data_IF_748978014597
#
_entry.id   IF_748978014597
#
_cell.length_a   1.000
_cell.length_b   1.000
_cell.length_c   1.000
_cell.angle_alpha   90.00
_cell.angle_beta   90.00
_cell.angle_gamma   90.00
#
_symmetry.space_group_name_H-M   'P 1'
#
loop_
_entity.id
_entity.type
_entity.pdbx_description
1 polymer ?
#
# COMPACT_ATOMS: atom_id res chain seq x y z
N UNK A 1 14.86 23.03 12.06
CA UNK A 1 14.11 21.95 11.36
C UNK A 1 13.79 22.10 10.15
N UNK A 2 13.59 21.78 8.58
CA UNK A 2 12.53 22.75 7.78
C UNK A 2 11.21 21.78 7.69
N UNK A 3 10.03 21.86 7.80
CA UNK A 3 8.93 21.15 7.45
C UNK A 3 8.61 21.45 6.17
N UNK A 4 8.82 20.20 5.59
CA UNK A 4 8.58 20.13 3.87
C UNK A 4 7.39 20.05 3.87
N UNK A 5 6.43 20.15 2.80
CA UNK A 5 4.86 19.83 2.86
C UNK A 5 4.65 18.58 2.28
N UNK A 6 5.57 17.77 2.00
CA UNK A 6 4.89 15.82 2.14
C UNK A 6 5.70 15.39 3.86
N UNK A 7 6.10 15.66 4.91
CA UNK A 7 6.22 15.65 6.05
C UNK A 7 5.11 14.86 6.66
N UNK A 8 4.47 13.65 6.65
CA UNK A 8 3.71 13.25 7.65
C UNK A 8 3.49 13.73 9.00
N UNK A 9 4.84 13.68 9.46
CA UNK A 9 4.68 14.30 10.85
C UNK A 9 4.43 15.84 10.92
N UNK A 10 4.73 16.59 10.18
CA UNK A 10 4.09 17.99 9.64
C UNK A 10 2.94 18.50 9.99
N UNK A 11 2.32 17.44 9.01
CA UNK A 11 1.20 16.93 8.30
C UNK A 11 0.06 16.73 9.61
N UNK A 12 0.85 15.93 10.55
CA UNK A 12 0.25 14.91 11.92
C UNK A 12 -0.07 16.59 12.47
N UNK A 13 0.90 16.99 13.00
CA UNK A 13 0.80 18.49 14.10
C UNK A 13 0.11 19.43 13.47
N UNK A 14 0.21 19.69 12.02
CA UNK A 14 -0.67 20.69 11.28
C UNK A 14 -2.08 19.89 11.68
N UNK A 15 -2.92 18.76 11.44
CA UNK A 15 -4.15 18.13 11.75
C UNK A 15 -4.48 18.47 13.05
N UNK A 16 -3.79 18.30 14.39
CA UNK A 16 -4.02 18.25 15.64
C UNK A 16 -4.23 19.56 16.12
N UNK A 17 -3.43 20.70 15.07
CA UNK A 17 -3.72 22.29 15.75
C UNK A 17 -5.00 22.34 15.26
N UNK A 18 -5.20 22.27 13.76
CA UNK A 18 -6.22 22.88 12.95
C UNK A 18 -7.76 22.47 13.52
N UNK A 19 -8.19 21.10 14.19
CA UNK A 19 -9.26 20.60 14.54
C UNK A 19 -10.06 19.88 13.51
N UNK A 20 -9.08 20.13 12.02
CA UNK A 20 -9.63 19.08 11.28
C UNK A 20 -8.75 17.75 11.49
N UNK A 21 -10.31 16.67 11.72
CA UNK A 21 -10.59 15.32 12.10
C UNK A 21 -10.66 14.76 10.65
N UNK A 22 -9.30 14.57 10.13
CA UNK A 22 -9.41 13.38 8.80
C UNK A 22 -8.55 12.34 8.91
N UNK A 23 -7.62 12.37 10.61
CA UNK A 23 -7.32 11.28 10.78
C UNK A 23 -8.65 10.32 11.78
N UNK A 24 -9.27 9.71 10.79
CA UNK A 24 -10.77 9.08 11.38
C UNK A 24 -9.96 7.53 12.11
N UNK A 25 -9.97 7.16 13.18
CA UNK A 25 -9.72 6.03 13.98
C UNK A 25 -10.85 5.45 13.91
N UNK A 26 -11.56 4.42 13.31
CA UNK A 26 -12.47 3.81 13.92
C UNK A 26 -12.23 2.48 13.91
N UNK A 27 -12.11 1.77 15.28
CA UNK A 27 -11.92 0.07 15.32
C UNK A 27 -10.77 -0.53 14.05
N UNK A 28 -9.58 -0.20 14.36
CA UNK A 28 -8.65 -1.15 13.75
C UNK A 28 -8.44 -0.40 12.31
N UNK A 29 -9.02 1.18 11.61
CA UNK A 29 -8.77 1.73 10.27
C UNK A 29 -8.39 2.75 10.98
N UNK A 30 -7.05 3.21 9.86
CA UNK A 30 -6.39 4.86 9.85
C UNK A 30 -6.66 4.98 8.36
N UNK A 31 -7.40 6.07 7.90
CA UNK A 31 -7.44 6.84 7.26
C UNK A 31 -7.10 7.93 7.07
N UNK A 32 -5.73 8.36 5.55
CA UNK A 32 -4.65 9.67 5.62
C UNK A 32 -5.23 9.59 3.94
N UNK A 33 -6.24 9.23 3.30
CA UNK A 33 -6.85 9.61 1.85
C UNK A 33 -6.73 10.91 2.20
N UNK A 34 -6.49 11.57 0.31
CA UNK A 34 -7.08 13.14 0.22
C UNK A 34 -5.56 14.04 0.72
N UNK A 35 -4.51 13.76 0.91
CA UNK A 35 -3.53 14.58 1.46
C UNK A 35 -2.35 14.87 0.31
N UNK A 36 -1.31 14.94 0.63
CA UNK A 36 0.21 15.07 -0.14
C UNK A 36 1.11 14.28 0.48
N UNK A 37 0.95 13.28 1.25
CA UNK A 37 1.89 12.80 1.80
C UNK A 37 2.68 11.63 0.61
N UNK A 38 3.89 12.54 0.74
CA UNK A 38 4.73 11.80 0.01
C UNK A 38 5.87 10.42 0.51
N UNK A 39 6.14 10.40 2.16
CA UNK A 39 6.71 9.31 2.49
C UNK A 39 5.42 9.23 4.51
N UNK A 40 5.87 7.85 4.35
CA UNK A 40 5.32 7.41 5.83
C UNK A 40 6.37 7.08 6.52
N UNK A 41 7.23 8.39 6.81
CA UNK A 41 8.14 8.34 8.41
C UNK A 41 7.56 8.46 9.09
N UNK A 42 7.32 7.98 10.30
CA UNK A 42 6.73 8.29 11.26
C UNK A 42 5.23 8.07 12.03
N UNK A 43 4.75 7.13 10.81
CA UNK A 43 3.59 6.45 10.76
C UNK A 43 2.92 5.82 11.99
N UNK A 44 4.32 5.22 12.56
CA UNK A 44 4.15 4.31 13.43
C UNK A 44 3.88 4.56 14.87
N UNK A 45 4.87 6.21 14.73
CA UNK A 45 4.77 7.02 16.12
C UNK A 45 3.61 7.75 15.83
N UNK A 46 2.89 8.06 14.72
CA UNK A 46 1.71 8.76 14.74
C UNK A 46 0.45 7.87 15.32
N UNK A 47 1.07 6.79 14.66
CA UNK A 47 -0.44 5.86 15.05
C UNK A 47 -0.30 5.22 16.47
N UNK A 48 0.78 5.26 17.43
CA UNK A 48 0.76 4.90 18.64
C UNK A 48 0.34 6.29 19.48
N UNK A 49 0.18 7.58 18.99
CA UNK A 49 -0.35 8.22 19.55
C UNK A 49 -2.14 8.40 19.29
N UNK A 50 -2.66 7.66 18.47
CA UNK A 50 -3.87 7.64 18.27
C UNK A 50 -5.07 6.59 18.43
N UNK A 51 -3.97 5.16 18.51
CA UNK A 51 -4.43 3.93 18.54
C UNK A 51 -3.99 3.25 20.03
N UNK A 52 -4.43 2.41 20.79
CA UNK A 52 -3.45 1.93 21.89
C UNK A 52 -3.19 0.20 20.80
N UNK A 53 -2.11 -0.01 21.52
CA UNK A 53 -1.42 -1.07 20.69
C UNK A 53 -1.80 -0.93 19.35
N UNK A 54 -1.25 -0.29 18.45
CA UNK A 54 -1.79 -0.21 16.81
C UNK A 54 -0.86 -1.26 15.82
N UNK A 55 -0.30 -2.01 16.21
CA UNK A 55 0.47 -3.35 15.50
C UNK A 55 -0.32 -4.45 16.02
N UNK A 56 -0.96 -4.50 16.92
CA UNK A 56 -2.31 -5.23 16.84
C UNK A 56 -3.72 -5.21 16.48
N UNK A 57 -3.90 -4.17 16.24
CA UNK A 57 -5.31 -3.59 16.49
C UNK A 57 -5.48 -3.00 14.30
N UNK A 58 -4.59 -2.53 14.12
CA UNK A 58 -4.65 -1.95 12.81
C UNK A 58 -4.90 -2.98 11.61
N UNK A 59 -6.10 -2.96 11.12
CA UNK A 59 -6.25 -4.40 10.33
C UNK A 59 -6.67 -3.51 8.94
N UNK A 60 -6.73 -2.05 8.59
CA UNK A 60 -7.05 -0.94 7.32
C UNK A 60 -6.40 0.07 7.78
N UNK A 61 -5.53 0.47 6.45
CA UNK A 61 -4.73 1.79 6.13
C UNK A 61 -5.45 2.07 4.59
N UNK A 62 -5.58 3.61 4.77
CA UNK A 62 -6.56 4.26 3.58
C UNK A 62 -5.61 5.12 3.32
N UNK A 63 -4.50 5.14 2.30
CA UNK A 63 -2.99 5.64 1.95
C UNK A 63 -3.80 6.28 0.12
N UNK A 64 -5.26 6.38 0.01
CA UNK A 64 -5.57 6.57 -1.45
C UNK A 64 -5.48 7.94 -1.64
N UNK A 65 -5.47 8.43 -2.98
CA UNK A 65 -4.98 10.15 -3.14
C UNK A 65 -4.36 10.59 -2.52
N UNK A 66 -2.56 10.05 -2.65
CA UNK A 66 -1.72 10.77 -2.15
C UNK A 66 -0.64 10.79 -2.78
N UNK A 67 0.55 11.42 -2.68
CA UNK A 67 1.92 11.32 -3.38
C UNK A 67 2.68 10.24 -3.71
N UNK A 68 2.72 9.80 -2.83
CA UNK A 68 3.80 8.38 -2.78
C UNK A 68 4.48 7.72 -4.10
N UNK A 69 5.68 7.78 -3.93
CA UNK A 69 6.19 7.35 -5.14
C UNK A 69 6.82 5.90 -4.63
N UNK A 70 7.04 5.22 -3.81
CA UNK A 70 7.52 4.13 -2.85
C UNK A 70 5.97 3.51 -1.82
N UNK A 71 6.82 2.26 -1.78
CA UNK A 71 6.19 1.26 -0.50
C UNK A 71 6.67 1.72 0.39
N UNK A 72 6.97 2.64 1.29
CA UNK A 72 7.67 2.57 2.71
C UNK A 72 7.75 1.53 3.64
N UNK A 73 8.83 1.43 3.82
CA UNK A 73 8.67 -0.48 5.21
C UNK A 73 7.86 0.18 6.07
N UNK A 74 7.37 1.11 6.64
CA UNK A 74 6.61 1.28 7.94
C UNK A 74 5.20 0.97 8.10
N UNK A 75 4.78 0.29 6.66
CA UNK A 75 3.70 0.07 6.42
C UNK A 75 3.62 -1.64 7.02
N UNK A 76 5.22 -2.46 6.92
CA UNK A 76 5.30 -3.60 7.37
C UNK A 76 5.02 -3.77 8.90
N UNK A 77 5.21 -2.76 9.97
CA UNK A 77 5.02 -2.79 11.17
C UNK A 77 3.52 -2.90 11.33
N UNK A 78 2.31 -3.18 10.73
CA UNK A 78 1.46 -3.59 10.86
C UNK A 78 0.85 -4.95 10.64
N UNK A 79 1.31 -6.23 11.33
CA UNK A 79 0.96 -7.29 10.69
C UNK A 79 -0.31 -7.79 11.00
N UNK A 80 -1.39 -7.19 11.60
CA UNK A 80 -2.49 -7.33 11.38
C UNK A 80 -3.38 -7.00 9.89
N UNK A 81 -2.74 -5.88 9.55
CA UNK A 81 -2.93 -5.35 8.07
C UNK A 81 -3.84 -5.99 7.25
N UNK A 82 -5.13 -6.04 6.64
CA UNK A 82 -6.03 -6.58 5.84
C UNK A 82 -6.33 -6.56 4.53
N UNK A 83 -6.32 -4.49 4.95
CA UNK A 83 -6.70 -4.02 3.75
C UNK A 83 -5.88 -2.55 3.52
N UNK A 84 -5.44 -2.78 2.51
CA UNK A 84 -4.66 -1.17 2.26
C UNK A 84 -5.03 -0.87 1.30
N UNK A 85 -5.39 0.18 1.16
CA UNK A 85 -5.57 1.50 -0.45
C UNK A 85 -4.59 2.05 -0.44
N UNK A 86 -3.99 1.79 -1.72
CA UNK A 86 -3.14 2.60 -2.07
C UNK A 86 -3.43 3.48 -3.62
N UNK A 87 -4.60 3.49 -3.84
CA UNK A 87 -4.70 4.05 -5.53
C UNK A 87 -4.69 5.48 -5.91
N UNK A 88 -4.44 6.02 -6.87
CA UNK A 88 -4.02 7.46 -7.26
C UNK A 88 -3.20 7.87 -6.24
N UNK A 89 -1.76 7.05 -6.35
CA UNK A 89 -0.67 7.48 -5.94
C UNK A 89 0.53 7.77 -7.00
N UNK A 90 1.58 7.79 -7.00
CA UNK A 90 2.83 7.75 -7.81
C UNK A 90 3.58 6.65 -7.98
N UNK A 91 3.26 5.74 -7.59
CA UNK A 91 4.49 4.23 -7.22
C UNK A 91 4.68 3.98 -8.77
N UNK A 92 5.59 3.78 -9.40
CA UNK A 92 6.02 3.37 -10.99
C UNK A 92 6.79 1.99 -10.97
N UNK A 93 7.40 1.42 -9.69
CA UNK A 93 8.49 0.36 -9.86
C UNK A 93 7.59 -0.71 -9.37
N UNK A 94 6.90 -1.85 -10.04
CA UNK A 94 6.24 -2.71 -10.04
C UNK A 94 7.12 -3.76 -8.91
N UNK A 95 8.63 -4.07 -8.69
CA UNK A 95 9.24 -4.46 -7.35
C UNK A 95 8.71 -3.86 -6.32
N UNK A 96 7.97 -3.32 -6.11
CA UNK A 96 8.07 -2.15 -5.01
C UNK A 96 6.61 -3.53 -3.93
N UNK A 97 5.37 -4.09 -4.86
CA UNK A 97 4.92 -5.19 -3.97
C UNK A 97 5.71 -5.91 -3.52
N UNK A 98 6.86 -6.40 -3.92
CA UNK A 98 7.58 -7.41 -2.88
C UNK A 98 8.17 -7.02 -1.34
N UNK A 99 7.73 -5.98 -1.02
CA UNK A 99 8.05 -5.59 0.36
C UNK A 99 6.47 -6.02 1.00
N UNK A 100 5.36 -6.24 0.20
CA UNK A 100 4.19 -6.54 1.08
C UNK A 100 3.73 -7.84 1.40
N UNK A 101 5.29 -8.52 0.93
CA UNK A 101 4.98 -10.40 1.30
C UNK A 101 4.88 -10.53 2.87
N UNK A 102 5.80 -9.58 3.65
CA UNK A 102 5.21 -9.72 4.89
C UNK A 102 4.38 -9.29 5.49
N UNK A 103 3.43 -8.82 4.54
CA UNK A 103 1.68 -9.09 5.52
C UNK A 103 1.16 -10.15 5.29
N UNK A 104 1.19 -11.17 5.80
CA UNK A 104 0.63 -12.19 5.70
C UNK A 104 -0.61 -12.37 5.93
N UNK A 105 -1.50 -11.35 6.70
CA UNK A 105 -2.82 -11.21 6.84
C UNK A 105 -3.58 -10.01 4.91
N UNK A 106 -2.56 -9.56 4.75
CA UNK A 106 -3.19 -8.53 3.65
C UNK A 106 -4.33 -9.63 2.53
N UNK A 107 -5.25 -9.05 2.31
CA UNK A 107 -6.40 -9.66 1.99
C UNK A 107 -7.30 -8.69 0.49
N UNK A 108 -6.76 -7.53 0.48
CA UNK A 108 -7.47 -6.36 -0.06
C UNK A 108 -6.10 -5.44 -0.24
N UNK A 109 -5.93 -5.31 -2.18
CA UNK A 109 -5.00 -4.21 -2.23
C UNK A 109 -5.69 -3.29 -3.39
N UNK A 110 -5.39 -1.80 -3.14
CA UNK A 110 -6.10 -1.27 -4.86
C UNK A 110 -4.13 -0.70 -5.04
N UNK A 111 -4.38 -0.53 -5.93
CA UNK A 111 -3.33 0.28 -6.70
C UNK A 111 -3.25 1.19 -7.95
N UNK A 112 -4.77 0.94 -7.99
CA UNK A 112 -5.05 1.51 -9.93
C UNK A 112 -4.54 2.91 -9.79
N UNK A 113 -4.49 3.79 -10.84
CA UNK A 113 -4.31 5.17 -11.18
C UNK A 113 -2.77 5.35 -10.15
N UNK A 114 -1.80 4.36 -9.91
CA UNK A 114 -0.48 4.73 -10.08
C UNK A 114 0.14 4.20 -11.72
N UNK A 115 1.36 4.73 -11.61
CA UNK A 115 2.21 4.57 -13.04
C UNK A 115 2.34 3.03 -13.23
N UNK A 116 2.88 2.23 -11.72
CA UNK A 116 2.99 0.60 -11.87
C UNK A 116 1.98 -0.25 -12.82
N UNK A 117 0.69 0.68 -12.54
CA UNK A 117 -0.46 -0.34 -13.40
C UNK A 117 -0.29 -0.19 -14.81
N UNK A 118 0.03 0.78 -15.59
CA UNK A 118 0.74 0.36 -17.01
C UNK A 118 1.85 -0.87 -17.48
N UNK A 119 2.27 -1.26 -16.26
CA UNK A 119 3.24 -2.60 -16.69
C UNK A 119 2.72 -3.67 -16.77
N UNK A 120 3.22 -3.84 -18.10
CA UNK A 120 2.82 -5.84 -18.48
C UNK A 120 2.80 -6.85 -17.58
N UNK A 121 1.66 -7.36 -17.24
CA UNK A 121 1.36 -8.39 -16.42
C UNK A 121 1.19 -7.84 -15.29
N UNK A 122 1.08 -6.59 -14.87
CA UNK A 122 0.72 -5.90 -13.96
C UNK A 122 -0.16 -6.79 -12.76
N UNK A 123 -1.08 -6.78 -13.07
CA UNK A 123 -1.79 -7.92 -12.00
C UNK A 123 -1.48 -9.61 -11.98
N UNK A 124 -0.75 -10.51 -12.82
CA UNK A 124 -0.32 -11.25 -12.85
C UNK A 124 0.80 -11.71 -11.51
N UNK A 125 1.64 -10.03 -11.59
CA UNK A 125 2.84 -10.13 -11.35
C UNK A 125 2.12 -9.98 -9.58
N UNK A 126 1.23 -9.32 -9.11
CA UNK A 126 0.96 -8.47 -7.93
C UNK A 126 0.12 -10.07 -7.25
N UNK A 127 -0.74 -10.54 -8.23
CA UNK A 127 -1.22 -11.85 -7.87
C UNK A 127 -0.57 -13.30 -7.21
N UNK A 128 0.77 -12.89 -8.47
CA UNK A 128 1.52 -14.07 -8.49
C UNK A 128 2.37 -13.86 -6.61
N UNK A 129 3.12 -12.89 -6.48
CA UNK A 129 3.78 -12.25 -4.95
C UNK A 129 3.13 -12.34 -3.77
N UNK A 130 1.81 -11.61 -4.35
CA UNK A 130 0.42 -11.79 -2.74
C UNK A 130 -0.18 -12.71 -3.19
N UNK A 131 0.58 -14.31 -2.53
CA UNK A 131 -0.19 -15.47 -3.08
C UNK A 131 -1.83 -15.55 -2.09
N UNK A 132 -1.48 -14.56 -0.86
CA UNK A 132 -2.64 -14.58 0.13
C UNK A 132 -3.60 -13.46 -0.58
N UNK A 133 -3.17 -13.19 -1.08
CA UNK A 133 -4.27 -11.44 -1.81
C UNK A 133 -5.77 -12.21 -2.25
N UNK A 134 -6.67 -11.58 -1.69
CA UNK A 134 -8.00 -12.17 -2.65
C UNK A 134 -8.40 -11.04 -3.33
N UNK A 135 -8.98 -9.96 -3.26
CA UNK A 135 -8.82 -8.46 -3.66
C UNK A 135 -7.78 -7.67 -4.15
N UNK A 136 -7.78 -7.46 -6.00
CA UNK A 136 -7.24 -6.73 -6.28
C UNK A 136 -7.76 -5.39 -7.03
N UNK A 137 -7.63 -3.95 -6.59
CA UNK A 137 -8.42 -2.93 -7.46
C UNK A 137 -10.11 -3.33 -7.61
N UNK A 138 -10.40 -3.76 -6.21
CA UNK A 138 -11.80 -4.04 -5.95
C UNK A 138 -12.43 -5.44 -6.85
N UNK A 139 -11.35 -5.88 -7.69
CA UNK A 139 -11.62 -7.28 -8.83
C UNK A 139 -11.33 -8.54 -7.33
N UNK A 140 -12.02 -9.29 -7.10
CA UNK A 140 -11.44 -10.91 -7.02
C UNK A 140 -10.53 -10.89 -7.80
N UNK A 141 -9.51 -12.29 -6.56
CA UNK A 141 -8.80 -12.75 -7.58
C UNK A 141 -9.23 -13.83 -7.25
N UNK A 142 -9.45 -14.83 -8.77
CA UNK A 142 -10.01 -16.02 -9.14
C UNK A 142 -8.67 -17.30 -9.07
N UNK A 143 -9.17 -18.54 -9.48
CA UNK A 143 -8.26 -19.31 -9.02
C UNK A 143 -7.49 -19.07 -10.39
N UNK A 144 -7.91 -18.93 -11.55
CA UNK A 144 -7.69 -18.39 -12.94
C UNK A 144 -6.11 -17.71 -12.55
N UNK A 145 -6.67 -16.69 -12.07
CA UNK A 145 -5.61 -15.54 -11.83
C UNK A 145 -4.73 -15.95 -11.25
N UNK A 146 -4.36 -16.72 -10.44
CA UNK A 146 -3.26 -17.49 -9.54
C UNK A 146 -2.84 -18.50 -10.47
N UNK A 147 -3.11 -19.30 -11.13
CA UNK A 147 -2.64 -20.26 -12.54
C UNK A 147 -2.02 -19.41 -13.42
N UNK A 148 -2.75 -18.42 -13.92
CA UNK A 148 -1.83 -17.09 -14.69
C UNK A 148 -0.80 -16.48 -14.14
N UNK A 149 -0.82 -15.92 -13.07
CA UNK A 149 0.41 -15.40 -11.94
C UNK A 149 1.06 -16.59 -12.07
N UNK A 150 1.30 -17.70 -11.48
CA UNK A 150 2.56 -18.76 -11.37
C UNK A 150 3.12 -18.92 -12.91
N UNK A 151 2.14 -18.94 -13.98
CA UNK A 151 2.48 -19.50 -15.45
C UNK A 151 3.82 -17.91 -15.75
N UNK A 152 3.18 -16.68 -15.81
CA UNK A 152 3.82 -15.26 -15.68
C UNK A 152 5.05 -15.78 -14.54
N UNK A 153 5.10 -15.26 -13.81
CA UNK A 153 6.09 -15.24 -12.68
C UNK A 153 7.20 -16.37 -13.24
N UNK A 154 6.77 -18.02 -13.90
CA UNK A 154 7.69 -18.52 -14.19
C UNK A 154 8.19 -18.34 -15.40
N UNK A 155 7.88 -17.56 -16.18
CA UNK A 155 7.79 -17.40 -17.69
C UNK A 155 9.41 -16.17 -17.60
N UNK A 156 9.06 -15.14 -16.64
CA UNK A 156 10.18 -13.86 -15.67
C UNK A 156 10.99 -14.47 -15.61
N UNK A 157 11.47 -15.61 -14.50
CA UNK A 157 12.37 -16.59 -14.25
C UNK A 157 13.28 -17.10 -14.89
N UNK A 158 12.23 -17.37 -16.45
CA UNK A 158 12.94 -18.31 -17.34
C UNK A 158 13.71 -17.15 -18.57
N UNK A 159 13.79 -15.82 -18.20
CA UNK A 159 13.81 -14.68 -18.88
C UNK A 159 13.09 -14.53 -20.25
N UNK A 160 11.94 -14.72 -20.33
CA UNK A 160 11.26 -15.23 -21.40
C UNK A 160 10.26 -14.09 -21.12
N UNK A 161 10.15 -12.92 -20.62
CA UNK A 161 9.55 -11.88 -20.18
C UNK A 161 10.42 -10.92 -19.10
N UNK A 162 10.73 -9.62 -19.53
CA UNK A 162 10.99 -8.74 -18.91
C UNK A 162 10.11 -7.74 -18.11
N UNK A 163 10.24 -7.55 -17.28
CA UNK A 163 9.49 -6.11 -16.62
C UNK A 163 9.39 -5.25 -16.84
N UNK A 164 10.58 -4.87 -18.39
CA UNK A 164 10.55 -3.21 -18.60
C UNK A 164 10.44 -3.17 -19.82
N UNK A 165 9.15 -3.45 -20.33
CA UNK A 165 9.07 -3.33 -22.16
C UNK A 165 7.72 -1.85 -22.20
N UNK A 166 7.94 -0.88 -21.80
CA UNK A 166 6.87 0.42 -21.99
C UNK A 166 7.78 0.96 -22.99
#
# INVERSE_FOLDING_TARGET
MRDTPGDLTAQFMYMLRTGRRRIAVQAGALRLQNNKIETLENLYIIASKIVENPTLHIAWIDLSFNNLKVIDKELLQFPTLTTLYLHANNIEDLTEIDKLKSLERLRTLTLHGNPLENSKGYRQYVAGRLRKLKHLDFCGITRQDKALAKAYLESVKRGKLTLSEN
#
